data_IF_170142139421
#
_entry.id   IF_170142139421
#
_cell.length_a   1.000
_cell.length_b   1.000
_cell.length_c   1.000
_cell.angle_alpha   90.00
_cell.angle_beta   90.00
_cell.angle_gamma   90.00
#
_symmetry.space_group_name_H-M   'P 1'
#
loop_
_entity.id
_entity.type
_entity.pdbx_description
1 polymer ?
#
# COMPACT_ATOMS: atom_id res chain seq x y z
N UNK A 1 7.16 4.65 22.62
CA UNK A 1 5.68 4.48 22.11
C UNK A 1 5.09 4.89 20.56
N UNK A 2 4.73 3.68 19.97
CA UNK A 2 3.82 4.12 18.55
C UNK A 2 2.67 4.21 18.77
N UNK A 3 2.16 4.81 19.70
CA UNK A 3 0.62 5.12 19.75
C UNK A 3 0.62 6.79 19.36
N UNK A 4 1.67 7.60 19.03
CA UNK A 4 1.77 8.94 18.95
C UNK A 4 1.78 8.66 16.76
N UNK A 5 2.46 7.63 16.51
CA UNK A 5 2.09 7.50 15.36
C UNK A 5 0.95 6.92 14.75
N UNK A 6 0.12 6.17 15.88
CA UNK A 6 -1.50 6.02 15.54
C UNK A 6 -1.98 7.07 15.02
N UNK A 7 -2.23 8.43 16.30
CA UNK A 7 -2.61 9.65 16.09
C UNK A 7 -2.48 10.20 14.98
N UNK A 8 -1.44 10.37 14.18
CA UNK A 8 -0.84 11.08 13.49
C UNK A 8 -1.56 10.88 12.17
N UNK A 9 -1.18 9.20 12.05
CA UNK A 9 -2.04 8.36 10.83
C UNK A 9 -3.70 8.77 10.94
N UNK A 10 -3.95 8.40 12.12
CA UNK A 10 -5.69 8.47 12.10
C UNK A 10 -6.15 10.35 11.76
N UNK A 11 -5.67 11.16 12.17
CA UNK A 11 -5.75 12.48 11.81
C UNK A 11 -5.39 13.03 10.53
N UNK A 12 -4.34 12.03 9.94
CA UNK A 12 -4.14 12.42 8.47
C UNK A 12 -5.68 11.71 7.61
N UNK A 13 -6.03 10.37 7.87
CA UNK A 13 -6.99 9.96 7.48
C UNK A 13 -8.07 10.61 7.42
N UNK A 14 -8.78 10.40 8.83
CA UNK A 14 -9.86 11.67 8.92
C UNK A 14 -9.95 12.80 8.41
N UNK A 15 -8.83 13.69 7.83
CA UNK A 15 -8.78 14.66 7.14
C UNK A 15 -9.41 14.32 5.54
N UNK A 16 -8.97 13.42 5.06
CA UNK A 16 -9.34 13.01 3.74
C UNK A 16 -10.45 11.90 3.54
N UNK A 17 -10.99 11.08 4.34
CA UNK A 17 -11.42 9.85 4.28
C UNK A 17 -12.62 9.71 5.60
N UNK A 18 -13.65 9.29 4.91
CA UNK A 18 -15.07 9.52 6.45
C UNK A 18 -15.27 7.97 6.89
N UNK A 19 -15.16 7.66 7.98
CA UNK A 19 -14.77 6.53 8.37
C UNK A 19 -16.01 5.67 8.49
N UNK A 20 -17.32 6.16 8.70
CA UNK A 20 -18.73 5.65 8.06
C UNK A 20 -18.44 4.79 6.91
N UNK A 21 -18.09 5.43 5.88
CA UNK A 21 -17.87 4.42 4.30
C UNK A 21 -16.81 4.18 3.83
N UNK A 22 -15.64 4.12 5.04
CA UNK A 22 -14.17 3.54 4.24
C UNK A 22 -13.95 2.04 5.25
N UNK A 23 -13.78 1.24 5.07
CA UNK A 23 -13.41 -0.17 5.45
C UNK A 23 -11.40 -0.32 4.78
N UNK A 24 -11.17 -0.08 5.62
CA UNK A 24 -9.26 -0.31 5.85
C UNK A 24 -8.87 -1.83 5.69
N UNK A 25 -8.41 -2.14 4.68
CA UNK A 25 -7.84 -3.75 4.54
C UNK A 25 -6.25 -3.78 4.97
N UNK A 26 -6.33 -4.51 5.75
CA UNK A 26 -4.71 -4.99 6.31
C UNK A 26 -3.80 -6.22 5.81
N UNK A 27 -2.79 -6.12 5.50
CA UNK A 27 -2.29 -7.57 5.05
C UNK A 27 -2.22 -8.52 6.23
N UNK A 28 -2.24 -9.43 6.21
CA UNK A 28 -1.88 -10.46 7.06
C UNK A 28 -0.82 -11.40 6.43
N UNK A 29 -0.75 -12.84 6.69
CA UNK A 29 0.69 -13.90 6.22
C UNK A 29 0.92 -13.55 4.50
N UNK A 30 2.27 -13.06 4.30
CA UNK A 30 2.58 -13.16 3.31
C UNK A 30 2.30 -14.39 2.23
N UNK A 31 2.19 -14.43 1.19
CA UNK A 31 1.92 -15.74 -0.04
C UNK A 31 3.23 -16.37 -0.39
N UNK A 32 3.03 -17.85 -0.47
CA UNK A 32 3.85 -18.61 -0.23
C UNK A 32 4.57 -18.22 -1.67
N UNK A 33 4.12 -17.87 -2.82
CA UNK A 33 4.17 -17.74 -4.09
C UNK A 33 5.76 -16.10 -4.23
N UNK A 34 4.61 -15.41 -3.10
CA UNK A 34 5.93 -14.26 -2.78
C UNK A 34 7.13 -14.21 -2.00
N UNK A 35 6.74 -15.61 -1.41
CA UNK A 35 8.69 -15.87 -0.21
C UNK A 35 9.70 -15.37 -1.42
N UNK A 36 9.87 -15.42 -2.54
CA UNK A 36 11.18 -15.33 -2.92
C UNK A 36 11.13 -13.69 -3.41
N UNK A 37 10.62 -13.04 -3.57
CA UNK A 37 9.91 -11.75 -4.01
C UNK A 37 10.54 -11.00 -2.23
N UNK A 38 9.85 -11.58 -1.04
CA UNK A 38 10.08 -11.36 0.21
C UNK A 38 11.69 -11.33 0.36
N UNK A 39 12.03 -12.23 0.42
CA UNK A 39 13.77 -12.87 0.09
C UNK A 39 14.93 -11.79 -0.56
N UNK A 40 14.29 -11.14 -2.04
CA UNK A 40 15.02 -10.43 -2.53
C UNK A 40 14.67 -9.04 -1.80
N UNK A 41 13.59 -8.96 -1.22
CA UNK A 41 13.52 -7.20 -0.60
C UNK A 41 14.47 -7.42 0.56
N UNK A 42 14.56 -8.32 1.10
CA UNK A 42 15.22 -7.85 2.58
C UNK A 42 16.80 -8.36 2.38
N UNK A 43 17.24 -9.32 1.31
CA UNK A 43 18.83 -9.27 0.85
C UNK A 43 18.81 -7.82 -0.09
N UNK A 44 18.02 -6.76 -0.32
CA UNK A 44 18.17 -5.43 -1.28
C UNK A 44 18.12 -4.50 -0.03
N UNK A 45 17.44 -4.77 1.21
CA UNK A 45 17.23 -3.76 2.28
C UNK A 45 18.73 -3.93 3.31
N UNK A 46 19.13 -5.19 3.52
CA UNK A 46 20.32 -5.26 3.98
C UNK A 46 21.35 -4.45 3.63
N UNK A 47 21.70 -4.99 2.26
CA UNK A 47 22.67 -4.61 1.41
C UNK A 47 22.74 -2.27 1.62
N UNK A 48 21.75 -1.99 1.52
CA UNK A 48 21.25 -0.80 1.91
C UNK A 48 21.79 -0.27 2.97
N UNK A 49 21.25 -1.11 3.86
CA UNK A 49 21.50 -0.70 5.51
C UNK A 49 22.72 -0.79 5.15
N UNK A 50 23.88 -1.57 4.56
CA UNK A 50 25.36 -1.46 4.84
C UNK A 50 25.82 -0.02 4.31
N UNK A 51 25.73 0.01 3.24
CA UNK A 51 25.55 0.77 2.02
C UNK A 51 25.39 2.28 3.15
N UNK A 52 24.48 2.36 4.00
CA UNK A 52 24.12 3.96 4.49
C UNK A 52 25.04 4.03 5.35
N UNK A 53 25.10 3.12 6.54
CA UNK A 53 26.19 2.90 7.52
C UNK A 53 27.60 3.23 6.89
N UNK A 54 28.45 2.61 5.99
CA UNK A 54 29.61 2.91 4.99
C UNK A 54 29.50 4.47 4.96
N UNK A 55 28.25 4.85 4.30
CA UNK A 55 28.58 6.06 3.59
C UNK A 55 28.16 7.07 4.85
N UNK A 56 27.45 7.09 5.56
CA UNK A 56 27.56 7.68 7.12
C UNK A 56 28.95 7.69 7.44
N UNK A 57 29.59 6.62 7.87
CA UNK A 57 31.24 6.65 8.56
C UNK A 57 31.88 7.27 7.44
N UNK A 58 32.04 7.38 6.08
CA UNK A 58 32.83 8.25 5.22
C UNK A 58 32.52 9.48 5.13
N UNK A 59 31.17 10.04 5.98
CA UNK A 59 31.17 10.88 5.62
C UNK A 59 30.16 11.81 4.31
N UNK A 60 30.30 10.81 3.08
CA UNK A 60 29.61 11.08 2.32
C UNK A 60 28.16 11.87 2.48
N UNK A 61 27.39 11.57 3.21
CA UNK A 61 25.62 11.91 3.25
C UNK A 61 26.28 13.46 4.23
N UNK A 62 26.28 14.47 3.93
CA UNK A 62 26.89 15.79 4.27
C UNK A 62 25.96 16.83 4.57
N UNK A 63 24.79 16.64 4.41
CA UNK A 63 23.60 16.95 4.82
C UNK A 63 22.08 16.33 5.21
N UNK A 64 21.44 16.51 6.07
CA UNK A 64 20.19 15.94 7.04
C UNK A 64 18.99 15.72 5.71
N UNK A 65 19.06 15.78 4.39
CA UNK A 65 17.72 16.17 3.84
C UNK A 65 18.39 14.13 2.53
N UNK A 66 19.93 14.46 2.48
CA UNK A 66 20.24 13.45 2.29
C UNK A 66 20.37 11.74 2.79
N UNK A 67 20.45 12.27 3.63
CA UNK A 67 20.72 11.36 5.10
C UNK A 67 19.19 10.69 5.41
N UNK A 68 18.08 11.71 5.29
CA UNK A 68 16.50 11.29 5.89
C UNK A 68 16.05 10.63 4.07
N UNK A 69 16.45 11.18 3.00
CA UNK A 69 16.38 9.70 2.01
C UNK A 69 16.74 8.95 1.86
N UNK A 70 17.87 8.53 1.89
CA UNK A 70 18.26 6.89 2.52
C UNK A 70 17.68 6.19 3.83
N UNK A 71 17.41 6.47 4.59
CA UNK A 71 17.02 6.42 5.93
C UNK A 71 15.44 6.06 5.52
N UNK A 72 14.86 7.00 4.89
CA UNK A 72 13.38 6.89 4.62
C UNK A 72 13.39 5.68 3.54
N UNK A 73 14.12 5.91 2.49
CA UNK A 73 14.06 4.29 1.57
C UNK A 73 14.45 2.76 2.27
N UNK A 74 15.08 3.04 3.38
CA UNK A 74 15.32 1.82 4.27
C UNK A 74 14.62 1.40 5.42
N UNK A 75 13.72 2.27 5.84
CA UNK A 75 12.95 2.25 6.58
C UNK A 75 11.67 1.19 6.75
N UNK A 76 11.88 0.05 7.48
CA UNK A 76 10.58 -0.79 8.09
C UNK A 76 9.90 -0.62 8.88
N UNK A 77 8.33 -0.55 9.09
CA UNK A 77 7.49 -0.08 10.14
C UNK A 77 7.76 -1.49 11.15
N UNK A 78 8.10 -1.55 12.17
CA UNK A 78 8.08 -2.51 12.91
C UNK A 78 6.86 -2.79 13.30
N UNK A 79 6.70 -4.61 13.45
CA UNK A 79 5.05 -4.90 14.06
C UNK A 79 4.37 -4.10 14.94
N UNK A 80 5.28 -3.78 16.28
CA UNK A 80 4.67 -2.86 17.24
C UNK A 80 4.39 -1.90 16.69
N UNK A 81 4.93 -1.05 15.81
CA UNK A 81 3.93 0.21 15.08
C UNK A 81 2.93 0.12 14.39
N UNK A 82 3.33 -1.22 14.27
CA UNK A 82 1.49 -1.71 12.86
C UNK A 82 0.64 -2.08 13.66
N UNK A 83 1.01 -2.29 14.88
CA UNK A 83 -0.34 -2.89 15.78
C UNK A 83 -0.60 -1.74 16.96
N UNK A 84 0.06 -0.61 17.00
CA UNK A 84 -0.27 0.44 17.80
C UNK A 84 -1.39 1.52 17.00
N UNK A 85 -0.43 1.51 15.63
CA UNK A 85 -2.06 2.28 14.70
C UNK A 85 -3.02 1.51 14.45
N UNK A 86 -3.41 0.38 14.47
CA UNK A 86 -4.08 -0.33 14.19
C UNK A 86 -5.47 -0.51 15.83
N UNK A 87 -4.64 -0.23 16.59
CA UNK A 87 -5.21 -0.22 17.33
C UNK A 87 -5.88 1.32 17.94
N UNK A 88 -4.99 2.47 17.76
CA UNK A 88 -5.51 3.68 17.24
C UNK A 88 -6.60 3.95 16.41
N UNK A 89 -6.51 3.48 15.50
CA UNK A 89 -7.60 3.70 14.26
C UNK A 89 -9.22 2.66 14.84
N UNK A 90 -8.76 1.58 15.63
CA UNK A 90 -10.05 0.62 15.85
C UNK A 90 -10.64 1.44 17.00
N UNK A 91 -10.14 1.95 18.05
CA UNK A 91 -10.58 2.73 19.18
C UNK A 91 -11.18 4.43 18.75
N UNK A 92 -10.90 4.83 17.34
CA UNK A 92 -11.21 5.62 16.92
C UNK A 92 -12.59 5.49 16.16
N UNK A 93 -13.41 4.47 15.79
CA UNK A 93 -14.02 4.12 15.30
C UNK A 93 -13.67 3.86 13.51
N UNK A 94 -12.79 3.49 13.28
CA UNK A 94 -12.30 2.78 12.11
C UNK A 94 -12.89 1.10 11.71
N UNK A 95 -13.36 1.30 10.71
CA UNK A 95 -13.81 -0.34 10.57
C UNK A 95 -12.46 -0.62 9.90
N UNK A 96 -12.07 -1.64 10.30
CA UNK A 96 -10.81 -2.54 9.69
C UNK A 96 -11.27 -4.19 9.18
N UNK A 97 -10.75 -5.03 7.87
CA UNK A 97 -10.58 -5.46 7.46
C UNK A 97 -9.58 -6.96 8.19
N UNK A 98 -9.00 -7.05 8.78
CA UNK A 98 -7.55 -7.93 8.70
C UNK A 98 -7.60 -9.23 7.76
N UNK A 99 -6.85 -9.09 6.49
CA UNK A 99 -6.76 -9.74 5.50
C UNK A 99 -5.95 -11.47 6.09
N UNK A 100 -6.61 -11.87 6.27
CA UNK A 100 -5.99 -13.71 5.76
C UNK A 100 -4.35 -13.60 5.08
N UNK A 101 -4.25 -13.40 4.06
CA UNK A 101 -2.96 -13.03 3.26
C UNK A 101 -2.91 -11.58 2.83
N UNK A 102 -3.15 -11.19 1.72
CA UNK A 102 -2.65 -10.29 1.23
C UNK A 102 -3.95 -9.59 1.13
N UNK A 103 -4.02 -8.21 1.50
CA UNK A 103 -5.20 -6.98 1.19
C UNK A 103 -5.75 -6.93 -0.41
N UNK A 104 -5.08 -7.12 -1.46
CA UNK A 104 -5.14 -7.13 -2.94
C UNK A 104 -6.36 -7.84 -2.63
N UNK A 105 -5.73 -9.07 -2.72
CA UNK A 105 -6.82 -10.46 -3.05
C UNK A 105 -8.47 -9.95 -2.25
N UNK A 106 -8.18 -9.49 -0.92
CA UNK A 106 -9.56 -9.34 -0.19
C UNK A 106 -10.28 -8.51 -0.41
N UNK A 107 -9.56 -7.51 -1.00
CA UNK A 107 -10.53 -5.63 -1.71
C UNK A 107 -11.50 -6.36 -2.90
N UNK A 108 -10.54 -7.65 -3.67
CA UNK A 108 -11.26 -7.87 -5.15
C UNK A 108 -12.47 -8.60 -4.84
N UNK A 109 -12.21 -9.61 -3.54
CA UNK A 109 -13.24 -10.27 -3.24
C UNK A 109 -14.23 -9.77 -2.62
N UNK A 110 -13.94 -8.52 -1.32
CA UNK A 110 -15.13 -7.49 -1.24
C UNK A 110 -15.95 -6.66 -2.79
N UNK A 111 -14.69 -6.42 -3.16
CA UNK A 111 -15.75 -5.56 -4.83
C UNK A 111 -16.73 -6.72 -5.06
N UNK A 112 -15.85 -7.83 -5.54
CA UNK A 112 -16.84 -9.09 -6.18
C UNK A 112 -18.37 -9.62 -5.58
N UNK A 113 -18.14 -9.25 -4.67
CA UNK A 113 -19.30 -9.42 -3.75
C UNK A 113 -20.26 -8.28 -3.41
N UNK A 114 -19.82 -7.16 -3.61
CA UNK A 114 -20.91 -6.00 -3.68
C UNK A 114 -21.87 -5.78 -4.40
N UNK A 115 -22.91 -5.71 -4.03
CA UNK A 115 -24.30 -5.67 -4.24
C UNK A 115 -24.50 -4.84 -5.50
N UNK A 116 -23.49 -3.86 -5.63
CA UNK A 116 -23.03 -3.31 -6.93
C UNK A 116 -21.09 -2.49 -6.63
N UNK A 117 -20.91 -3.43 -7.38
CA UNK A 117 -19.28 -3.36 -7.67
C UNK A 117 -18.61 -1.85 -7.69
N UNK A 118 -19.26 -1.11 -8.96
CA UNK A 118 -19.17 0.00 -9.25
C UNK A 118 -19.25 1.17 -8.22
N UNK A 119 -20.15 1.17 -7.06
CA UNK A 119 -19.83 1.99 -5.79
C UNK A 119 -18.92 2.12 -5.20
N UNK A 120 -18.35 0.95 -5.18
CA UNK A 120 -16.84 0.96 -4.33
C UNK A 120 -15.70 1.48 -4.98
N UNK A 121 -14.99 2.76 -4.48
CA UNK A 121 -14.10 3.44 -4.55
C UNK A 121 -12.88 2.62 -4.24
N UNK A 122 -11.91 1.87 -4.51
CA UNK A 122 -10.60 1.31 -3.98
C UNK A 122 -9.48 2.54 -3.96
N UNK A 123 -9.01 2.40 -2.80
CA UNK A 123 -7.67 3.68 -2.58
C UNK A 123 -6.70 2.96 -2.30
N UNK A 124 -5.44 3.05 -3.25
CA UNK A 124 -4.40 2.16 -3.45
C UNK A 124 -3.08 2.89 -3.64
N UNK A 125 -2.04 2.52 -3.43
CA UNK A 125 -0.52 2.91 -4.69
C UNK A 125 -0.36 1.74 -5.16
N UNK A 126 -1.29 0.81 -5.19
CA UNK A 126 -0.26 -0.90 -5.93
C UNK A 126 -1.28 -0.58 -7.23
N UNK A 127 -0.79 -0.80 -8.32
CA UNK A 127 -1.41 -1.03 -9.74
C UNK A 127 -2.05 -2.52 -9.93
N UNK A 128 -1.42 -3.42 -9.16
CA UNK A 128 -1.35 -5.10 -9.04
C UNK A 128 -3.30 -5.25 -8.92
N UNK A 129 -3.79 -4.37 -8.13
CA UNK A 129 -5.55 -4.63 -8.06
C UNK A 129 -5.92 -4.23 -9.61
N UNK A 130 -5.42 -4.12 -10.26
CA UNK A 130 -6.15 -3.85 -11.65
C UNK A 130 -6.12 -4.51 -12.54
N UNK A 131 -5.31 -5.99 -11.86
CA UNK A 131 -5.13 -7.46 -12.70
C UNK A 131 -6.50 -8.53 -12.35
N UNK A 132 -7.12 -8.03 -11.09
CA UNK A 132 -7.76 -8.74 -10.86
C UNK A 132 -9.84 -8.52 -11.60
N UNK A 133 -10.33 -9.25 -12.39
CA UNK A 133 -11.45 -9.24 -13.21
C UNK A 133 -12.28 -8.20 -12.35
N UNK A 134 -12.95 -8.61 -11.21
CA UNK A 134 -13.55 -7.39 -10.42
C UNK A 134 -13.50 -6.08 -9.61
N UNK A 135 -11.92 -5.40 -10.14
CA UNK A 135 -11.49 -4.65 -9.92
C UNK A 135 -11.43 -3.68 -11.25
N UNK A 136 -12.53 -2.68 -11.46
CA UNK A 136 -12.60 -1.47 -12.68
C UNK A 136 -11.99 -0.39 -12.47
N UNK A 137 -12.04 -0.05 -11.38
CA UNK A 137 -11.41 1.24 -11.00
C UNK A 137 -10.08 1.21 -9.76
N UNK A 138 -9.18 1.94 -9.93
CA UNK A 138 -8.56 1.93 -8.89
C UNK A 138 -8.07 3.41 -8.84
N UNK A 139 -8.50 4.68 -7.66
CA UNK A 139 -7.61 5.84 -7.28
C UNK A 139 -6.38 5.50 -6.57
N UNK A 140 -5.19 6.55 -7.00
CA UNK A 140 -4.06 6.49 -6.79
C UNK A 140 -3.79 7.76 -6.36
N UNK A 141 -3.10 8.51 -5.33
CA UNK A 141 -2.30 9.92 -4.98
C UNK A 141 -1.41 9.72 -6.23
N UNK A 142 -1.50 10.67 -7.10
CA UNK A 142 -0.63 10.86 -7.92
C UNK A 142 -0.01 12.32 -7.99
N UNK A 143 1.02 12.70 -7.51
CA UNK A 143 1.54 13.82 -6.71
C UNK A 143 0.73 14.48 -5.59
N UNK A 144 -0.22 15.57 -6.05
CA UNK A 144 -0.81 16.51 -4.69
C UNK A 144 -2.11 15.84 -5.27
N UNK A 145 -2.34 14.98 -6.28
CA UNK A 145 -4.09 14.75 -6.76
C UNK A 145 -4.65 13.28 -6.50
N UNK A 146 -6.13 13.12 -6.45
CA UNK A 146 -6.27 11.81 -6.23
C UNK A 146 -6.49 11.52 -7.98
N UNK A 147 -6.03 10.74 -8.80
CA UNK A 147 -6.47 10.14 -9.79
C UNK A 147 -6.93 8.59 -9.82
N UNK A 148 -8.48 8.82 -10.41
CA UNK A 148 -9.26 7.22 -10.56
C UNK A 148 -8.35 7.18 -12.11
N UNK A 149 -8.16 5.40 -12.15
CA UNK A 149 -7.75 5.01 -13.60
C UNK A 149 -8.95 4.31 -13.44
N UNK A 150 -9.41 4.28 -14.83
CA UNK A 150 -9.97 2.94 -14.81
C UNK A 150 -9.73 1.89 -16.16
N UNK A 151 -10.31 0.88 -16.25
CA UNK A 151 -9.65 -0.21 -16.41
C UNK A 151 -10.28 -0.29 -18.28
N UNK A 152 -11.14 0.23 -18.63
CA UNK A 152 -11.92 0.30 -19.59
C UNK A 152 -10.69 1.28 -20.96
N UNK A 153 -10.56 2.65 -19.94
CA UNK A 153 -9.69 3.33 -20.69
C UNK A 153 -8.46 3.34 -20.38
N UNK A 154 -7.59 2.37 -19.90
CA UNK A 154 -6.57 1.91 -19.62
C UNK A 154 -6.24 0.72 -20.73
N UNK A 155 -7.45 0.25 -21.50
CA UNK A 155 -7.31 -1.02 -22.12
C UNK A 155 -7.39 -0.28 -23.48
N UNK A 156 -8.34 0.38 -23.72
CA UNK A 156 -8.61 1.60 -25.00
C UNK A 156 -7.12 2.56 -25.53
N UNK A 157 -6.42 3.23 -24.38
CA UNK A 157 -5.45 3.55 -24.67
C UNK A 157 -4.22 3.05 -24.83
N UNK A 158 -3.82 1.70 -24.56
CA UNK A 158 -2.97 1.06 -24.63
C UNK A 158 -2.99 -0.04 -25.93
N UNK A 159 -4.74 0.05 -26.75
CA UNK A 159 -4.49 -0.95 -27.68
C UNK A 159 -5.11 -2.12 -27.43
N UNK A 160 -4.94 -2.69 -25.99
CA UNK A 160 -5.53 -3.94 -25.62
C UNK A 160 -6.76 -4.17 -25.41
N UNK A 161 -7.00 -5.89 -26.22
CA UNK A 161 -8.45 -6.32 -26.61
C UNK A 161 -9.11 -7.60 -25.12
N UNK A 162 -8.47 -7.69 -24.42
CA UNK A 162 -9.18 -8.01 -23.27
C UNK A 162 -8.16 -7.38 -21.44
N UNK A 163 -9.04 -7.20 -20.50
CA UNK A 163 -8.44 -7.42 -19.23
C UNK A 163 -7.42 -8.36 -18.96
N UNK A 164 -7.41 -9.50 -19.33
CA UNK A 164 -6.47 -10.54 -19.19
C UNK A 164 -4.68 -10.30 -19.78
N UNK A 165 -4.51 -8.93 -20.38
CA UNK A 165 -3.37 -8.56 -20.96
C UNK A 165 -2.56 -8.16 -19.87
N UNK A 166 -3.39 -7.17 -19.06
CA UNK A 166 -3.14 -6.36 -17.74
C UNK A 166 -2.53 -7.45 -16.80
N UNK A 167 -2.81 -8.43 -16.31
CA UNK A 167 -1.74 -9.73 -16.49
C UNK A 167 -0.93 -10.26 -16.70
N UNK A 168 -0.29 -9.57 -17.87
CA UNK A 168 1.10 -9.59 -18.15
C UNK A 168 1.81 -8.39 -17.56
N UNK A 169 1.34 -7.50 -17.03
CA UNK A 169 2.43 -6.21 -16.67
C UNK A 169 2.54 -6.77 -14.91
N UNK A 170 1.57 -7.64 -14.50
CA UNK A 170 1.94 -8.03 -13.33
C UNK A 170 2.83 -9.07 -12.96
#
# INVERSE_FOLDING_TARGET
DFRSVGVAVEKILSSRLSKSTTLLHVDGLPSVEKGSAHDKRDQKLSKQLETLERDYADGKLRNKRQLYKRLKASYRAPPEAMRAVLEVLTQNGWRICRCLNQSDTCIAQTVNNAAVPGDIRIITKDSDLMAFESTMSVTMPVKNTWTTFRKDELLEDHGLPTPAHLTLAA
#
